data_IF_582409003788
#
_entry.id   IF_582409003788
#
_cell.length_a   1.000
_cell.length_b   1.000
_cell.length_c   1.000
_cell.angle_alpha   90.00
_cell.angle_beta   90.00
_cell.angle_gamma   90.00
#
_symmetry.space_group_name_H-M   'P 1'
#
loop_
_entity.id
_entity.type
_entity.pdbx_description
1 polymer ?
#
# COMPACT_ATOMS: atom_id res chain seq x y z
N UNK A 1 -15.64 -0.08 17.62
CA UNK A 1 -14.60 0.52 15.90
C UNK A 1 -15.13 1.48 15.65
N UNK A 2 -14.28 2.31 14.87
CA UNK A 2 -14.55 3.65 14.14
C UNK A 2 -13.91 3.52 13.42
N UNK A 3 -14.29 4.85 12.41
CA UNK A 3 -14.07 4.47 10.70
C UNK A 3 -13.77 6.07 10.40
N UNK A 4 -12.95 6.76 9.44
CA UNK A 4 -12.73 7.82 9.13
C UNK A 4 -11.94 7.58 7.76
N UNK A 5 -12.49 8.58 6.62
CA UNK A 5 -12.09 8.24 5.19
C UNK A 5 -10.70 8.85 5.04
N UNK A 6 -9.89 9.52 5.24
CA UNK A 6 -8.22 9.77 5.61
C UNK A 6 -7.79 10.08 4.15
N UNK A 7 -8.97 10.21 3.12
CA UNK A 7 -7.91 10.15 1.83
C UNK A 7 -9.30 10.18 0.58
N UNK A 8 -9.27 11.03 -0.26
CA UNK A 8 -9.96 10.64 -1.40
C UNK A 8 -9.35 9.29 -2.42
N UNK A 9 -10.43 8.35 -2.86
CA UNK A 9 -9.70 7.31 -3.27
C UNK A 9 -10.13 7.73 -4.93
N UNK A 10 -10.21 8.55 -5.70
CA UNK A 10 -10.17 9.21 -7.02
C UNK A 10 -8.87 10.41 -7.76
N UNK A 11 -8.73 11.17 -6.56
CA UNK A 11 -7.24 12.16 -6.84
C UNK A 11 -6.52 11.93 -5.74
N UNK A 12 -5.22 12.09 -6.18
CA UNK A 12 -3.58 12.09 -5.66
C UNK A 12 -3.76 13.28 -4.91
N UNK A 13 -4.88 13.86 -4.23
CA UNK A 13 -4.96 15.33 -3.26
C UNK A 13 -5.14 15.38 -1.99
N UNK A 14 -4.33 15.92 -1.52
CA UNK A 14 -4.48 15.98 0.18
C UNK A 14 -6.01 16.91 0.42
N UNK A 15 -6.58 16.36 1.22
CA UNK A 15 -7.87 16.89 1.97
C UNK A 15 -7.03 16.59 3.15
N UNK A 16 -6.67 18.43 3.54
CA UNK A 16 -6.69 18.49 5.43
C UNK A 16 -7.51 17.96 6.61
N UNK A 17 -8.64 18.24 6.20
CA UNK A 17 -9.94 17.66 6.72
C UNK A 17 -10.13 16.05 6.90
N UNK A 18 -10.48 15.18 5.98
CA UNK A 18 -9.89 13.96 6.01
C UNK A 18 -8.77 13.46 6.82
N UNK A 19 -7.31 14.21 6.42
CA UNK A 19 -6.52 13.50 7.12
C UNK A 19 -6.71 14.03 8.60
N UNK A 20 -6.97 15.11 9.21
CA UNK A 20 -7.02 15.36 10.13
C UNK A 20 -7.85 14.50 11.39
N UNK A 21 -9.08 14.41 10.50
CA UNK A 21 -10.23 13.40 11.00
C UNK A 21 -9.79 12.08 11.31
N UNK A 22 -9.13 11.36 10.35
CA UNK A 22 -8.52 10.03 10.16
C UNK A 22 -7.64 9.93 11.41
N UNK A 23 -6.38 10.97 12.12
CA UNK A 23 -5.57 11.43 12.31
C UNK A 23 -5.87 11.30 13.76
N UNK A 24 -6.85 12.19 13.94
CA UNK A 24 -7.81 11.96 15.38
C UNK A 24 -8.39 10.69 15.72
N UNK A 25 -8.94 9.96 14.72
CA UNK A 25 -9.69 8.42 14.81
C UNK A 25 -8.41 8.08 15.37
N UNK A 26 -7.08 7.99 14.52
CA UNK A 26 -6.63 7.02 15.16
C UNK A 26 -5.30 7.45 16.15
N UNK A 27 -5.52 8.22 16.50
CA UNK A 27 -5.09 8.70 18.30
C UNK A 27 -5.32 8.11 19.37
N UNK A 28 -7.02 8.50 19.31
CA UNK A 28 -7.85 7.75 20.50
C UNK A 28 -8.33 6.45 20.39
N UNK A 29 -7.65 5.56 19.05
CA UNK A 29 -7.62 3.97 18.81
C UNK A 29 -6.33 3.45 19.44
N UNK A 30 -6.97 2.43 19.97
CA UNK A 30 -5.91 1.11 20.98
C UNK A 30 -4.92 0.58 19.15
N UNK A 31 -5.53 0.33 18.41
CA UNK A 31 -4.46 -0.05 17.11
C UNK A 31 -5.36 0.82 15.86
N UNK A 32 -4.49 1.71 15.11
CA UNK A 32 -4.87 1.73 13.44
C UNK A 32 -4.85 0.85 12.88
N UNK A 33 -5.42 0.47 11.73
CA UNK A 33 -5.90 -0.04 10.63
C UNK A 33 -5.87 0.66 9.26
N UNK A 34 -5.19 0.69 8.47
CA UNK A 34 -5.06 1.74 6.78
C UNK A 34 -5.38 1.02 5.90
N UNK A 35 -6.22 1.23 5.43
CA UNK A 35 -6.28 0.20 3.63
C UNK A 35 -6.32 1.68 2.98
N UNK A 36 -5.48 1.08 2.11
CA UNK A 36 -4.49 2.39 1.23
C UNK A 36 -3.70 0.86 0.08
N UNK A 37 -3.89 1.46 -1.08
CA UNK A 37 -3.50 1.11 -2.42
C UNK A 37 -3.39 1.81 -3.60
N UNK A 38 -3.44 1.09 -4.44
CA UNK A 38 -3.83 1.53 -6.16
C UNK A 38 -4.86 1.76 -7.04
N UNK A 39 -5.28 3.09 -6.90
CA UNK A 39 -6.39 3.26 -7.80
C UNK A 39 -6.34 3.41 -8.89
N UNK A 40 -7.73 3.40 -9.96
CA UNK A 40 -7.22 2.87 -11.06
C UNK A 40 -6.50 4.35 -11.61
N UNK A 41 -6.66 5.18 -11.40
CA UNK A 41 -6.04 6.18 -11.94
C UNK A 41 -3.71 5.77 -12.42
N UNK A 42 -3.52 4.77 -11.03
CA UNK A 42 -2.60 5.15 -11.02
C UNK A 42 -2.12 3.09 -11.66
N UNK A 43 -3.49 2.32 -11.36
CA UNK A 43 -3.25 0.94 -11.69
C UNK A 43 -4.22 0.30 -12.79
N UNK A 44 -4.48 0.38 -14.26
CA UNK A 44 -5.51 -0.08 -14.43
C UNK A 44 -4.94 -0.82 -16.01
N UNK A 45 -5.70 -1.96 -16.90
CA UNK A 45 -5.28 -2.24 -18.07
C UNK A 45 -5.39 -1.00 -19.09
N UNK A 46 -4.41 -1.04 -20.16
CA UNK A 46 -4.21 -0.06 -21.05
C UNK A 46 -2.99 1.03 -21.15
N UNK A 47 -2.61 1.06 -19.64
CA UNK A 47 -1.30 1.53 -19.92
C UNK A 47 -0.68 1.24 -18.74
N UNK A 48 1.07 1.94 -19.05
CA UNK A 48 1.62 1.26 -17.41
C UNK A 48 1.81 2.76 -16.56
N UNK A 49 2.27 2.10 -15.52
CA UNK A 49 2.71 2.85 -14.75
C UNK A 49 4.19 3.57 -14.15
N UNK A 50 4.62 4.80 -14.15
CA UNK A 50 5.63 5.38 -14.45
C UNK A 50 6.40 5.61 -13.22
N UNK A 51 5.97 5.14 -11.83
CA UNK A 51 7.06 4.60 -11.23
C UNK A 51 5.92 3.85 -10.04
N UNK A 52 6.79 3.30 -8.80
CA UNK A 52 6.44 2.42 -7.82
C UNK A 52 5.57 2.55 -6.50
N UNK A 53 5.59 4.11 -6.51
CA UNK A 53 4.81 4.73 -5.58
C UNK A 53 3.62 4.85 -5.48
N UNK A 54 2.75 4.49 -4.07
CA UNK A 54 1.85 4.80 -3.98
C UNK A 54 1.28 6.46 -3.86
N UNK A 55 -0.16 6.60 -3.91
CA UNK A 55 -0.48 8.08 -3.84
C UNK A 55 0.28 8.76 -3.14
N UNK A 56 0.41 9.66 -3.55
CA UNK A 56 0.69 11.26 -2.43
C UNK A 56 0.19 10.93 -0.75
N UNK A 57 -1.32 11.43 -1.15
CA UNK A 57 -2.39 11.55 0.10
C UNK A 57 -2.11 10.43 0.59
N UNK A 58 -2.05 9.47 0.48
CA UNK A 58 -2.09 8.08 1.37
C UNK A 58 -0.96 7.68 2.04
N UNK A 59 0.52 8.17 1.14
CA UNK A 59 1.81 7.95 1.69
C UNK A 59 2.05 9.23 2.98
N UNK A 60 1.27 10.50 3.12
CA UNK A 60 1.06 11.28 3.84
C UNK A 60 0.19 11.05 4.79
N UNK A 61 -0.76 10.38 5.09
CA UNK A 61 -1.76 9.82 5.62
C UNK A 61 -0.95 9.01 6.41
N UNK A 62 -0.68 7.51 6.42
CA UNK A 62 0.40 6.66 7.58
C UNK A 62 1.40 7.84 7.52
N UNK A 63 1.76 8.65 7.12
CA UNK A 63 3.01 9.25 8.15
C UNK A 63 2.55 10.22 8.90
N UNK A 64 1.33 10.97 8.83
CA UNK A 64 0.80 11.66 10.06
C UNK A 64 0.23 10.59 11.08
N UNK A 65 -0.52 9.59 11.04
CA UNK A 65 -0.63 8.57 11.85
C UNK A 65 0.26 8.21 12.20
N UNK A 66 1.30 8.19 12.18
CA UNK A 66 2.45 6.94 12.49
C UNK A 66 3.08 7.91 13.52
N UNK A 67 2.89 9.57 13.70
CA UNK A 67 2.82 10.66 14.44
C UNK A 67 2.44 10.74 15.78
N UNK A 68 0.86 9.96 16.03
CA UNK A 68 0.50 9.92 17.00
C UNK A 68 0.17 8.42 17.44
N UNK A 69 0.09 7.54 16.42
CA UNK A 69 -0.37 6.04 16.64
C UNK A 69 1.12 4.97 16.59
N UNK A 70 1.34 4.53 17.14
CA UNK A 70 2.33 3.06 17.45
C UNK A 70 2.13 2.11 16.93
N UNK A 71 0.71 1.53 16.96
CA UNK A 71 0.27 0.11 16.80
C UNK A 71 -0.24 0.60 15.49
N UNK A 72 0.07 0.83 13.92
CA UNK A 72 -0.41 0.83 13.22
C UNK A 72 -0.18 -0.40 12.42
N UNK A 73 -1.53 -0.88 11.26
CA UNK A 73 -1.36 -2.29 10.57
C UNK A 73 -1.67 -1.20 9.28
N UNK A 74 -0.82 -1.95 8.22
CA UNK A 74 -1.59 -1.32 7.09
C UNK A 74 -1.36 -2.93 5.97
N UNK A 75 -3.15 -2.84 5.10
CA UNK A 75 -3.70 -3.30 4.37
C UNK A 75 -3.49 -2.88 3.10
N UNK A 76 -2.67 -3.26 2.23
CA UNK A 76 -2.55 -2.83 1.09
C UNK A 76 -3.52 -3.83 -0.60
N UNK A 77 -3.65 -2.76 -0.96
CA UNK A 77 -4.72 -3.52 -2.06
C UNK A 77 -3.96 -2.55 -3.38
N UNK A 78 -3.24 -3.56 -4.09
CA UNK A 78 -2.41 -3.26 -5.36
C UNK A 78 -2.22 -4.41 -6.24
N UNK A 79 -1.90 -4.57 -7.73
CA UNK A 79 -1.74 -5.58 -8.21
C UNK A 79 -0.32 -5.84 -8.66
N UNK A 80 0.59 -4.63 -8.53
CA UNK A 80 1.68 -4.72 -8.90
C UNK A 80 2.84 -4.34 -7.60
N UNK A 81 4.26 -4.84 -7.09
CA UNK A 81 4.68 -3.79 -6.25
C UNK A 81 4.92 -2.42 -6.02
N UNK A 82 4.63 -1.83 -4.81
CA UNK A 82 4.82 -0.80 -4.34
C UNK A 82 5.94 -0.22 -3.74
N UNK A 83 6.57 0.73 -3.18
CA UNK A 83 7.48 1.55 -2.57
C UNK A 83 6.90 1.96 -1.11
N UNK A 84 7.27 1.61 -0.15
CA UNK A 84 6.56 1.77 1.38
C UNK A 84 7.76 2.47 1.92
N UNK A 85 8.21 4.09 1.72
CA UNK A 85 8.67 4.73 2.87
C UNK A 85 8.63 4.28 4.20
N UNK A 86 7.93 4.20 4.44
CA UNK A 86 6.75 3.70 6.10
C UNK A 86 7.05 2.28 6.65
N UNK A 87 7.65 1.85 5.65
CA UNK A 87 7.44 -0.40 6.07
C UNK A 87 8.08 -0.64 7.16
N UNK A 88 9.22 -0.01 7.94
CA UNK A 88 10.12 -0.05 8.91
C UNK A 88 9.45 0.64 10.32
N UNK A 89 8.51 1.41 10.43
CA UNK A 89 7.75 2.08 11.17
C UNK A 89 5.98 1.32 11.69
N UNK A 90 5.72 0.68 10.74
CA UNK A 90 4.63 -0.11 11.29
C UNK A 90 4.55 -1.25 11.70
N UNK A 91 3.56 -1.52 12.55
CA UNK A 91 3.78 -2.78 13.21
C UNK A 91 3.27 -3.97 12.30
N UNK A 92 2.67 -4.36 11.40
CA UNK A 92 2.37 -5.30 10.33
C UNK A 92 1.93 -4.56 9.01
N UNK A 93 2.58 -4.91 7.99
CA UNK A 93 1.41 -4.67 6.26
C UNK A 93 0.78 -6.62 6.09
N UNK A 94 -0.45 -6.72 5.56
CA UNK A 94 -0.93 -7.44 5.13
C UNK A 94 -0.87 -6.80 3.52
N UNK A 95 -0.40 -7.67 2.55
CA UNK A 95 -0.41 -7.48 1.33
C UNK A 95 -1.85 -8.21 0.69
N UNK A 96 -2.93 -7.57 0.42
CA UNK A 96 -3.87 -8.08 -0.18
C UNK A 96 -4.60 -8.40 -1.21
N UNK A 97 -3.78 -7.79 -2.26
CA UNK A 97 -3.78 -7.53 -3.62
C UNK A 97 -5.26 -7.24 -4.01
N UNK A 98 -5.71 -7.77 -5.12
CA UNK A 98 -6.75 -7.71 -5.74
C UNK A 98 -7.75 -8.49 -5.30
N UNK A 99 -7.90 -8.41 -4.25
CA UNK A 99 -9.47 -9.36 -3.77
C UNK A 99 -10.21 -9.66 -4.72
N UNK A 100 -11.10 -10.70 -4.60
CA UNK A 100 -12.31 -10.59 -5.45
C UNK A 100 -13.70 -10.20 -4.16
N UNK A 101 -14.87 -10.76 -4.51
CA UNK A 101 -15.94 -10.72 -3.80
C UNK A 101 -15.72 -10.80 -2.16
N UNK A 102 -15.02 -11.53 -1.54
CA UNK A 102 -14.60 -12.40 -0.64
C UNK A 102 -13.35 -11.64 0.23
N UNK A 103 -12.92 -10.59 -0.32
CA UNK A 103 -11.93 -9.80 0.14
C UNK A 103 -11.71 -9.30 1.67
N UNK A 104 -13.12 -8.44 2.34
CA UNK A 104 -13.70 -7.53 3.04
C UNK A 104 -13.33 -8.77 4.41
N UNK A 105 -14.03 -9.93 4.15
CA UNK A 105 -14.65 -11.11 4.92
C UNK A 105 -12.90 -11.76 5.32
N UNK A 106 -12.23 -12.30 4.53
CA UNK A 106 -10.88 -12.94 4.33
C UNK A 106 -9.86 -11.90 5.32
N UNK A 107 -9.74 -10.25 4.48
CA UNK A 107 -9.03 -9.20 5.58
C UNK A 107 -9.46 -9.26 6.98
N UNK A 108 -10.81 -9.55 7.22
CA UNK A 108 -11.56 -9.46 8.85
C UNK A 108 -10.85 -10.67 9.47
N UNK A 109 -11.05 -11.42 8.99
CA UNK A 109 -10.58 -13.14 9.63
C UNK A 109 -8.92 -12.94 9.95
N UNK A 110 -7.85 -12.23 9.12
CA UNK A 110 -6.90 -12.29 9.56
C UNK A 110 -6.61 -10.96 10.30
N UNK A 111 -7.09 -10.05 10.04
CA UNK A 111 -6.42 -9.33 11.33
C UNK A 111 -7.02 -9.47 12.84
N UNK A 112 -8.04 -10.33 12.86
CA UNK A 112 -8.65 -10.89 14.13
C UNK A 112 -8.43 -12.28 14.59
N UNK A 113 -6.93 -12.38 13.77
CA UNK A 113 -6.40 -13.93 14.09
C UNK A 113 -7.31 -15.28 14.05
N UNK A 114 -8.55 -15.55 13.30
CA UNK A 114 -9.28 -16.35 13.12
C UNK A 114 -9.30 -17.72 12.15
N UNK A 115 -7.74 -16.48 11.22
CA UNK A 115 -7.25 -17.13 10.18
C UNK A 115 -5.60 -16.79 9.96
N UNK A 116 -4.59 -17.73 9.96
CA UNK A 116 -3.46 -17.08 9.90
C UNK A 116 -3.40 -17.14 7.86
N UNK A 117 -2.48 -16.36 7.77
CA UNK A 117 -2.24 -15.65 6.04
C UNK A 117 -0.75 -16.36 6.34
N UNK A 118 -0.98 -17.71 4.74
CA UNK A 118 -0.45 -18.52 4.59
C UNK A 118 0.35 -18.49 2.83
N UNK A 119 -0.09 -17.02 2.37
CA UNK A 119 -0.02 -16.54 1.12
C UNK A 119 1.68 -16.15 1.38
N UNK A 120 2.45 -16.05 0.01
CA UNK A 120 3.75 -15.80 -0.32
C UNK A 120 2.94 -14.75 -1.57
N UNK A 121 4.58 -13.55 -0.85
CA UNK A 121 4.26 -12.58 -1.88
C UNK A 121 5.12 -12.92 -3.64
N UNK A 122 4.23 -13.03 -4.89
CA UNK A 122 4.72 -13.08 -6.07
C UNK A 122 6.11 -13.09 -6.03
N UNK A 123 6.33 -11.65 -6.25
CA UNK A 123 7.63 -11.11 -6.47
C UNK A 123 7.93 -10.50 -5.69
N UNK A 124 9.54 -9.65 -5.51
CA UNK A 124 10.17 -9.01 -4.59
C UNK A 124 9.12 -7.90 -4.25
N UNK A 125 9.16 -6.70 -3.45
CA UNK A 125 8.89 -5.40 -3.22
C UNK A 125 10.09 -4.49 -2.89
N UNK A 126 10.71 -3.68 -3.95
CA UNK A 126 11.87 -3.03 -3.90
C UNK A 126 11.57 -1.43 -3.45
N UNK A 127 13.13 -1.42 -2.50
CA UNK A 127 12.91 -0.27 -1.58
C UNK A 127 12.71 1.14 -2.92
N UNK A 128 12.87 0.29 -4.32
CA UNK A 128 12.80 2.02 -5.45
C UNK A 128 13.11 1.60 -6.59
N UNK A 129 12.76 1.49 -7.49
CA UNK A 129 12.77 1.21 -8.58
C UNK A 129 13.87 0.92 -9.20
N UNK A 130 15.10 1.71 -9.03
CA UNK A 130 16.50 1.38 -9.81
C UNK A 130 17.04 0.12 -8.75
N UNK A 131 16.10 -0.62 -8.17
CA UNK A 131 16.68 -2.02 -7.26
C UNK A 131 15.72 -2.74 -7.85
N UNK A 132 14.93 -2.67 -8.83
CA UNK A 132 14.76 -4.02 -9.61
C UNK A 132 15.81 -4.22 -10.63
N UNK A 133 15.74 -6.08 -10.63
CA UNK A 133 16.98 -6.38 -11.68
C UNK A 133 16.88 -5.52 -12.95
N UNK A 134 15.83 -5.42 -13.62
CA UNK A 134 15.96 -5.24 -15.01
C UNK A 134 15.54 -3.51 -15.52
N UNK A 135 15.94 -2.81 -14.44
CA UNK A 135 16.81 -1.30 -14.43
C UNK A 135 17.27 -0.77 -15.39
N UNK A 136 18.45 -1.15 -15.80
CA UNK A 136 19.46 -0.63 -16.51
C UNK A 136 19.41 -1.11 -17.90
N UNK A 137 18.25 -2.49 -18.20
CA UNK A 137 18.16 -2.82 -19.53
C UNK A 137 16.91 -2.75 -20.18
N UNK A 138 15.85 -2.39 -19.37
CA UNK A 138 14.21 -2.56 -19.63
C UNK A 138 14.36 -1.22 -20.79
N UNK A 139 13.69 -0.87 -21.32
CA UNK A 139 13.24 0.29 -22.32
C UNK A 139 14.48 1.13 -22.58
N UNK A 140 15.79 0.36 -22.54
CA UNK A 140 16.89 1.21 -23.32
C UNK A 140 17.81 0.98 -24.54
N UNK A 141 16.56 0.69 -25.06
CA UNK A 141 17.13 0.44 -26.73
C UNK A 141 18.18 -0.77 -26.80
N UNK A 142 17.70 -1.80 -25.72
CA UNK A 142 18.26 -3.55 -25.65
C UNK A 142 17.41 -3.82 -26.45
N UNK A 143 17.33 -5.29 -27.16
CA UNK A 143 16.42 -6.13 -28.10
C UNK A 143 16.12 -7.23 -26.86
N UNK A 144 16.30 -7.02 -25.30
CA UNK A 144 15.97 -7.79 -24.66
C UNK A 144 16.15 -7.37 -23.44
N UNK A 145 15.41 -7.31 -22.63
CA UNK A 145 15.57 -7.15 -21.04
C UNK A 145 16.17 -8.44 -19.99
N UNK A 146 16.85 -8.66 -19.18
CA UNK A 146 17.27 -9.67 -18.55
C UNK A 146 16.75 -9.67 -16.72
N UNK A 147 15.77 -10.39 -16.38
CA UNK A 147 15.05 -10.44 -15.23
C UNK A 147 15.81 -11.70 -14.51
N UNK A 148 16.51 -10.97 -13.86
CA UNK A 148 17.46 -11.82 -12.66
C UNK A 148 16.79 -11.62 -11.58
N UNK A 149 16.51 -13.12 -11.46
CA UNK A 149 15.89 -13.15 -9.71
C UNK A 149 17.42 -13.17 -9.13
N UNK A 150 17.08 -12.10 -8.03
CA UNK A 150 18.11 -11.82 -6.67
C UNK A 150 17.61 -12.70 -5.11
#
# INVERSE_FOLDING_TARGET
MTFAKGYDDVKDEIDEKLQEEAVKTAQEADVAVLFIGLPDSFESEGYDRKHLNLPNCQNELVRKVLEVQKNVVVVLHNGSPVVMPWMNEVSGILEAYLGGEAVGKATVNILFGKENPSGHLAETFPLKLSDTPCYLTYGKGFDHADYRER
#
